data_IF_900670149855
#
_entry.id   IF_900670149855
#
_cell.length_a   1.000
_cell.length_b   1.000
_cell.length_c   1.000
_cell.angle_alpha   90.00
_cell.angle_beta   90.00
_cell.angle_gamma   90.00
#
_symmetry.space_group_name_H-M   'P 1'
#
loop_
_entity.id
_entity.type
_entity.pdbx_description
1 polymer ?
#
# COMPACT_ATOMS: atom_id res chain seq x y z
N UNK A 1 6.29 9.42 13.26
CA UNK A 1 5.73 7.91 12.17
C UNK A 1 6.68 7.66 11.99
N UNK A 2 6.15 6.64 11.13
CA UNK A 2 7.22 5.47 10.27
C UNK A 2 6.71 5.82 8.87
N UNK A 3 8.19 6.06 8.06
CA UNK A 3 8.45 6.66 7.06
C UNK A 3 8.46 5.74 5.60
N UNK A 4 9.21 4.57 6.22
CA UNK A 4 9.27 2.93 5.41
C UNK A 4 9.61 1.83 6.47
N UNK A 5 9.31 0.73 5.70
CA UNK A 5 9.09 -0.75 6.19
C UNK A 5 9.16 -1.43 5.87
N UNK A 6 10.02 -2.68 5.53
CA UNK A 6 10.15 -3.77 4.78
C UNK A 6 9.31 -5.24 5.03
N UNK A 7 8.43 -5.46 3.70
CA UNK A 7 6.99 -6.15 4.36
C UNK A 7 7.75 -7.22 3.26
N UNK A 8 7.49 -8.91 3.95
CA UNK A 8 7.18 -10.34 3.07
C UNK A 8 5.73 -10.40 3.19
N UNK A 9 5.94 -10.67 1.25
CA UNK A 9 4.12 -10.77 1.80
C UNK A 9 4.51 -12.16 0.60
N UNK A 10 3.09 -12.81 0.81
CA UNK A 10 3.47 -14.24 0.00
C UNK A 10 3.18 -13.98 -1.83
N UNK A 11 4.02 -15.04 -2.86
CA UNK A 11 3.88 -14.68 -3.80
C UNK A 11 3.03 -14.56 -4.62
N UNK A 12 3.20 -13.60 -5.77
CA UNK A 12 2.11 -12.87 -6.30
C UNK A 12 1.06 -12.26 -5.76
N UNK A 13 1.37 -11.81 -4.50
CA UNK A 13 0.24 -11.01 -4.11
C UNK A 13 0.18 -9.14 -4.56
N UNK A 14 -1.19 -8.88 -4.13
CA UNK A 14 -1.45 -7.81 -5.08
C UNK A 14 -1.38 -6.80 -4.37
N UNK A 15 -1.92 -5.68 -4.34
CA UNK A 15 -1.72 -4.02 -3.93
C UNK A 15 -2.73 -4.17 -2.57
N UNK A 16 -4.08 -5.21 -2.84
CA UNK A 16 -5.20 -5.38 -2.00
C UNK A 16 -4.60 -6.16 -0.81
N UNK A 17 -4.02 -7.29 -1.12
CA UNK A 17 -3.09 -8.12 -0.15
C UNK A 17 -2.25 -7.02 0.83
N UNK A 18 -1.63 -6.26 0.06
CA UNK A 18 -0.49 -5.11 0.70
C UNK A 18 -1.27 -4.23 2.25
N UNK A 19 -2.41 -4.10 1.24
CA UNK A 19 -3.68 -3.25 1.91
C UNK A 19 -3.45 -3.29 3.72
N UNK A 20 -4.11 -4.79 3.11
CA UNK A 20 -4.63 -5.41 4.27
C UNK A 20 -3.68 -6.18 5.13
N UNK A 21 -2.29 -5.97 4.87
CA UNK A 21 -1.18 -6.39 5.60
C UNK A 21 -1.21 -5.48 6.47
N UNK A 22 -0.87 -4.50 5.59
CA UNK A 22 -0.53 -2.71 6.48
C UNK A 22 -1.49 -2.51 7.88
N UNK A 23 -3.24 -2.45 7.12
CA UNK A 23 -4.01 -2.38 7.76
C UNK A 23 -4.15 -3.03 9.43
N UNK A 24 -3.53 -4.54 9.15
CA UNK A 24 -3.70 -5.23 10.43
C UNK A 24 -1.95 -4.92 11.20
N UNK A 25 -0.87 -4.66 10.82
CA UNK A 25 0.11 -4.23 11.43
C UNK A 25 -0.38 -2.60 12.25
N UNK A 26 -0.77 -2.22 11.48
CA UNK A 26 -1.80 -0.64 11.81
C UNK A 26 -3.07 -0.03 11.82
N UNK A 27 -3.33 -0.69 12.81
CA UNK A 27 -5.02 -0.71 12.74
C UNK A 27 -5.57 0.76 12.45
N UNK A 28 -4.64 1.89 13.21
CA UNK A 28 -4.85 3.29 13.19
C UNK A 28 -5.10 4.23 11.91
N UNK A 29 -4.60 3.59 10.53
CA UNK A 29 -4.67 4.07 9.47
C UNK A 29 -5.20 3.23 8.70
N UNK A 30 -5.73 1.97 9.49
CA UNK A 30 -6.74 0.86 8.03
C UNK A 30 -8.05 1.81 7.56
N UNK A 31 -8.83 2.46 8.36
CA UNK A 31 -9.69 3.08 7.36
C UNK A 31 -9.64 4.08 6.51
N UNK A 32 -8.65 4.65 6.36
CA UNK A 32 -7.71 5.54 5.15
C UNK A 32 -7.49 4.60 4.06
N UNK A 33 -6.47 3.88 4.26
CA UNK A 33 -6.10 2.44 3.06
C UNK A 33 -7.30 1.98 2.81
N UNK A 34 -8.34 1.65 3.08
CA UNK A 34 -9.30 1.24 1.95
C UNK A 34 -9.63 2.02 1.07
N UNK A 35 -9.95 3.20 1.61
CA UNK A 35 -10.75 4.10 0.68
C UNK A 35 -10.90 5.22 0.22
N UNK A 36 -8.74 5.53 0.25
CA UNK A 36 -8.44 6.61 0.00
C UNK A 36 -7.10 6.71 -0.55
N UNK A 37 -6.56 5.79 0.20
CA UNK A 37 -4.94 5.75 -0.21
C UNK A 37 -4.55 5.50 -1.73
N UNK A 38 -4.11 5.81 -2.65
CA UNK A 38 -3.14 5.84 -3.69
C UNK A 38 -2.44 5.42 -3.66
N UNK A 39 -2.09 4.40 -4.77
CA UNK A 39 -0.42 3.44 -4.13
C UNK A 39 0.52 3.40 -6.01
N UNK A 40 1.62 3.19 -5.68
CA UNK A 40 2.39 3.05 -6.60
C UNK A 40 3.11 2.32 -6.51
N UNK A 41 3.59 1.09 -7.38
CA UNK A 41 4.92 0.28 -7.14
C UNK A 41 5.68 0.47 -8.62
N UNK A 42 6.32 1.35 -8.47
CA UNK A 42 7.83 1.48 -8.83
C UNK A 42 7.98 2.31 -9.73
N UNK A 43 6.86 3.72 -8.56
CA UNK A 43 6.48 5.09 -9.22
C UNK A 43 5.56 5.07 -10.34
N UNK A 44 4.88 3.90 -10.23
CA UNK A 44 3.65 3.84 -11.08
C UNK A 44 2.27 3.41 -10.87
N UNK A 45 1.15 4.50 -10.73
CA UNK A 45 -0.02 4.24 -10.04
C UNK A 45 -0.88 2.28 -10.26
N UNK A 46 -0.80 2.14 -9.44
CA UNK A 46 -1.14 0.71 -9.49
C UNK A 46 -2.82 0.64 -8.76
N UNK A 47 -3.18 -0.07 -8.90
CA UNK A 47 -4.66 -0.31 -8.78
C UNK A 47 -4.88 -1.62 -7.57
N UNK A 48 -5.47 -1.59 -6.87
CA UNK A 48 -5.85 -3.15 -6.07
C UNK A 48 -5.59 -4.47 -6.85
N UNK A 49 -5.77 -4.53 -7.66
CA UNK A 49 -5.43 -5.78 -8.54
C UNK A 49 -4.26 -6.36 -9.14
N UNK A 50 -3.34 -5.19 -9.54
CA UNK A 50 -1.62 -5.52 -9.55
C UNK A 50 -1.23 -6.07 -8.90
N UNK A 51 -0.45 -6.95 -9.22
CA UNK A 51 0.92 -7.87 -8.58
C UNK A 51 1.62 -7.01 -8.29
N UNK A 52 2.26 -7.15 -7.17
CA UNK A 52 3.56 -6.80 -6.73
C UNK A 52 4.85 -7.33 -7.00
N UNK A 53 5.92 -7.09 -8.05
CA UNK A 53 7.59 -7.45 -8.30
C UNK A 53 8.01 -8.06 -6.79
N UNK A 54 8.14 -8.79 -6.58
CA UNK A 54 9.32 -9.09 -5.81
C UNK A 54 10.98 -7.64 -5.60
N UNK A 55 10.53 -7.42 -4.64
CA UNK A 55 11.66 -6.17 -4.57
C UNK A 55 11.54 -4.61 -4.64
N UNK A 56 9.79 -4.84 -5.34
CA UNK A 56 9.33 -3.50 -5.69
C UNK A 56 8.91 -2.50 -4.43
N UNK A 57 9.36 -1.07 -4.97
CA UNK A 57 9.26 -0.07 -4.00
C UNK A 57 7.84 0.19 -3.58
N UNK A 58 6.88 0.34 -2.95
CA UNK A 58 5.60 0.68 -3.05
C UNK A 58 5.12 1.85 -1.91
N UNK A 59 4.78 2.76 -2.83
CA UNK A 59 4.36 4.13 -1.72
C UNK A 59 3.00 4.00 -1.82
N UNK A 60 2.50 4.82 -0.55
CA UNK A 60 1.12 4.60 -0.12
C UNK A 60 1.00 6.13 0.07
N UNK A 61 -0.24 6.91 -0.39
CA UNK A 61 -0.33 8.22 -0.25
C UNK A 61 -1.64 8.19 0.01
N UNK A 62 -1.57 9.35 1.32
CA UNK A 62 -2.51 9.34 1.79
C UNK A 62 -3.79 10.66 1.43
N UNK A 63 -4.98 10.32 1.31
CA UNK A 63 -5.69 11.70 0.25
C UNK A 63 -5.38 12.64 0.50
N UNK A 64 -5.40 13.22 -0.73
CA UNK A 64 -4.66 15.04 -0.51
C UNK A 64 -5.59 15.89 -0.66
N UNK A 65 -5.59 15.96 0.86
CA UNK A 65 -6.38 17.47 0.89
C UNK A 65 -6.25 18.36 0.32
N UNK A 66 -6.59 18.79 -0.92
CA UNK A 66 -7.06 19.63 -1.69
C UNK A 66 -6.75 21.42 -1.04
N UNK A 67 -6.01 22.45 -1.09
CA UNK A 67 -6.45 23.51 -0.20
C UNK A 67 -7.42 24.11 -1.47
#
# INVERSE_FOLDING_TARGET
GLKSLELELPPESRVADLKLEVARRFPQVAPALVDTVLVSINREYADNAQIIPEGAEVALFPPVSGG
#
